data_IF_603554658927
#
_entry.id   IF_603554658927
#
_cell.length_a   1.000
_cell.length_b   1.000
_cell.length_c   1.000
_cell.angle_alpha   90.00
_cell.angle_beta   90.00
_cell.angle_gamma   90.00
#
_symmetry.space_group_name_H-M   'P 1'
#
loop_
_entity.id
_entity.type
_entity.pdbx_description
1 polymer ?
#
# COMPACT_ATOMS: atom_id res chain seq x y z
N UNK A 1 -14.98 46.09 52.30
CA UNK A 1 -15.03 45.91 50.95
C UNK A 1 -13.97 45.69 50.65
N UNK A 2 -13.51 44.32 49.79
CA UNK A 2 -13.82 43.37 49.23
C UNK A 2 -12.56 42.43 49.22
N UNK A 3 -12.56 41.37 50.46
CA UNK A 3 -11.42 40.20 50.11
C UNK A 3 -11.88 39.26 49.15
N UNK A 4 -13.51 39.13 49.00
CA UNK A 4 -14.31 38.04 48.66
C UNK A 4 -13.88 38.02 46.90
N UNK A 5 -14.43 39.27 46.22
CA UNK A 5 -14.00 39.73 44.96
C UNK A 5 -12.70 39.30 44.30
N UNK A 6 -11.60 38.83 44.85
CA UNK A 6 -10.23 38.59 44.69
C UNK A 6 -10.43 37.34 44.35
N UNK A 7 -11.13 36.71 45.34
CA UNK A 7 -11.06 35.07 45.68
C UNK A 7 -11.52 34.51 44.72
N UNK A 8 -12.81 35.28 44.12
CA UNK A 8 -13.71 34.47 43.28
C UNK A 8 -13.04 34.40 41.42
N UNK A 9 -12.76 35.71 41.37
CA UNK A 9 -12.06 35.78 40.09
C UNK A 9 -10.47 34.79 39.88
N UNK A 10 -9.95 34.46 41.15
CA UNK A 10 -8.93 34.04 41.11
C UNK A 10 -8.78 32.38 40.90
N UNK A 11 -10.08 31.79 41.42
CA UNK A 11 -10.44 30.46 41.06
C UNK A 11 -11.00 30.47 39.59
N UNK A 12 -11.71 31.24 38.70
CA UNK A 12 -12.01 31.08 37.76
C UNK A 12 -10.76 31.19 36.50
N UNK A 13 -9.67 32.11 36.84
CA UNK A 13 -8.63 32.50 35.99
C UNK A 13 -7.63 30.76 36.05
N UNK A 14 -7.87 30.20 37.23
CA UNK A 14 -7.05 29.06 37.46
C UNK A 14 -8.35 27.86 36.40
N UNK A 15 -9.35 27.68 36.93
CA UNK A 15 -10.01 26.76 36.53
C UNK A 15 -9.98 26.71 34.82
N UNK A 16 -9.97 27.89 34.20
CA UNK A 16 -9.42 28.71 32.30
C UNK A 16 -8.40 28.32 32.21
N UNK A 17 -7.07 28.43 33.36
CA UNK A 17 -6.15 28.04 32.69
C UNK A 17 -5.54 26.72 33.13
N UNK A 18 -6.34 25.41 33.82
CA UNK A 18 -5.77 24.25 33.91
C UNK A 18 -7.02 23.45 33.07
N UNK A 19 -8.70 24.12 32.38
CA UNK A 19 -9.12 23.53 31.43
C UNK A 19 -8.63 23.89 29.99
N UNK A 20 -7.73 25.06 30.02
CA UNK A 20 -7.02 25.34 28.93
C UNK A 20 -5.64 24.46 28.32
N UNK A 21 -5.45 24.28 29.46
CA UNK A 21 -4.26 22.98 29.71
C UNK A 21 -4.40 21.99 29.32
N UNK A 22 -5.90 21.34 29.54
CA UNK A 22 -6.14 20.18 29.62
C UNK A 22 -6.58 19.98 28.22
N UNK A 23 -7.63 21.45 27.48
CA UNK A 23 -7.75 21.06 26.32
C UNK A 23 -6.38 20.79 25.32
N UNK A 24 -5.32 21.39 25.58
CA UNK A 24 -4.29 21.51 24.61
C UNK A 24 -3.51 20.47 24.93
N UNK A 25 -3.23 20.00 26.28
CA UNK A 25 -2.76 18.63 26.38
C UNK A 25 -3.51 17.18 25.68
N UNK A 26 -4.69 17.59 25.73
CA UNK A 26 -5.59 16.42 25.09
C UNK A 26 -5.32 16.38 23.59
N UNK A 27 -4.91 17.39 22.97
CA UNK A 27 -4.69 17.56 21.59
C UNK A 27 -3.14 17.03 21.19
N UNK A 28 -2.84 17.44 22.11
CA UNK A 28 -1.05 16.51 21.95
C UNK A 28 -0.71 15.70 22.45
N UNK A 29 -1.54 14.82 23.37
CA UNK A 29 -1.56 13.68 23.97
C UNK A 29 -2.72 12.48 23.44
N UNK A 30 -3.10 13.14 22.65
CA UNK A 30 -4.15 12.11 22.14
C UNK A 30 -3.69 10.63 21.50
N UNK A 31 -4.67 9.94 21.43
CA UNK A 31 -4.19 8.62 20.49
C UNK A 31 -4.69 8.72 19.14
N UNK A 32 -3.47 8.81 18.20
CA UNK A 32 -4.02 8.77 16.42
C UNK A 32 -4.12 7.42 16.14
N UNK A 33 -4.28 8.18 14.79
CA UNK A 33 -4.28 7.20 13.68
C UNK A 33 -3.19 7.50 12.38
N UNK A 34 -2.44 6.85 12.46
CA UNK A 34 -1.66 6.82 11.28
C UNK A 34 -2.02 7.01 9.69
N UNK A 35 -1.42 7.98 8.85
CA UNK A 35 -1.74 7.10 7.70
C UNK A 35 -0.63 6.99 6.58
N UNK A 36 -0.19 6.25 5.96
CA UNK A 36 0.90 6.03 5.22
C UNK A 36 -0.13 5.51 4.20
N UNK A 37 0.74 6.27 2.77
CA UNK A 37 0.22 6.24 1.33
C UNK A 37 1.41 5.23 0.47
N UNK A 38 0.87 4.15 -0.31
CA UNK A 38 1.81 3.60 -1.15
C UNK A 38 1.28 3.75 -2.60
N UNK A 39 1.45 4.44 -3.42
CA UNK A 39 0.71 4.68 -4.55
C UNK A 39 2.02 4.78 -5.46
N UNK A 40 1.52 4.07 -6.37
CA UNK A 40 2.05 3.91 -8.23
C UNK A 40 2.64 2.32 -8.15
N UNK A 41 3.62 1.99 -9.00
CA UNK A 41 4.01 0.84 -9.03
C UNK A 41 5.20 0.58 -7.87
N UNK A 42 4.98 -0.43 -7.11
CA UNK A 42 6.27 -0.59 -6.16
C UNK A 42 7.35 -1.66 -7.01
N UNK A 43 9.11 -0.76 -6.12
CA UNK A 43 9.57 -0.63 -7.19
C UNK A 43 11.08 -1.29 -5.59
N UNK A 44 11.58 -1.77 -5.77
CA UNK A 44 12.48 -1.71 -4.87
C UNK A 44 13.82 -0.27 -4.82
N UNK A 45 14.32 0.12 -3.44
CA UNK A 45 14.81 1.22 -3.49
C UNK A 45 13.67 2.69 -3.36
N UNK A 46 14.47 3.87 -3.99
CA UNK A 46 13.54 5.22 -4.02
C UNK A 46 13.02 5.13 -5.10
N UNK A 47 12.07 5.55 -5.36
CA UNK A 47 11.17 6.21 -6.99
C UNK A 47 12.13 7.04 -7.49
N UNK A 48 12.58 7.08 -8.96
CA UNK A 48 13.25 8.32 -9.07
C UNK A 48 12.57 9.50 -9.56
N UNK A 49 12.63 10.64 -9.01
CA UNK A 49 11.71 11.43 -9.20
C UNK A 49 11.87 12.53 -9.78
N UNK A 50 11.59 11.90 -11.44
CA UNK A 50 11.16 12.80 -12.65
C UNK A 50 10.37 11.72 -13.28
N UNK A 51 10.60 10.84 -13.61
CA UNK A 51 9.81 9.71 -14.35
C UNK A 51 9.04 8.49 -13.51
N UNK A 52 8.89 8.47 -12.40
CA UNK A 52 8.31 7.16 -12.04
C UNK A 52 7.53 8.05 -10.62
N UNK A 53 5.67 7.96 -11.12
CA UNK A 53 5.07 8.22 -9.83
C UNK A 53 4.58 7.14 -8.86
N UNK A 54 6.17 6.37 -8.40
CA UNK A 54 6.17 4.74 -7.72
C UNK A 54 6.38 5.13 -6.57
N UNK A 55 5.59 4.69 -5.39
CA UNK A 55 6.25 4.65 -3.91
C UNK A 55 7.15 3.27 -4.37
N UNK A 56 8.64 3.83 -3.53
CA UNK A 56 9.95 3.20 -3.40
C UNK A 56 9.63 2.58 -1.67
N UNK A 57 10.20 1.25 -2.03
CA UNK A 57 9.75 0.46 -0.93
C UNK A 57 10.85 1.12 0.14
N UNK A 58 11.75 1.68 -0.13
CA UNK A 58 12.83 1.83 0.88
C UNK A 58 12.13 3.64 1.85
N UNK A 59 10.91 4.18 1.31
CA UNK A 59 10.11 5.14 1.70
C UNK A 59 9.51 4.59 2.68
N UNK A 60 8.26 3.76 1.89
CA UNK A 60 7.25 3.06 2.78
C UNK A 60 7.66 2.45 4.01
N UNK A 61 9.22 1.54 3.87
CA UNK A 61 9.59 1.02 5.05
C UNK A 61 9.87 2.02 5.95
N UNK A 62 10.63 3.03 5.85
CA UNK A 62 10.82 3.90 6.24
C UNK A 62 9.59 4.86 7.36
N UNK A 63 8.92 5.29 6.43
CA UNK A 63 7.61 5.94 7.08
C UNK A 63 6.83 4.78 8.09
N UNK A 64 6.83 3.66 7.82
CA UNK A 64 6.14 2.61 8.14
C UNK A 64 6.96 1.97 9.78
N UNK A 65 8.37 2.06 9.69
CA UNK A 65 9.20 2.04 10.77
C UNK A 65 9.24 3.26 12.09
N UNK A 66 9.31 4.25 11.21
CA UNK A 66 9.31 5.55 11.85
C UNK A 66 7.83 5.64 13.44
N UNK A 67 6.94 4.43 12.87
CA UNK A 67 5.48 4.52 13.19
C UNK A 67 5.02 3.54 14.54
N UNK A 68 6.48 2.75 14.12
CA UNK A 68 6.45 1.53 15.56
C UNK A 68 6.55 1.91 17.03
N UNK A 69 7.33 2.97 17.27
CA UNK A 69 7.89 3.00 18.80
C UNK A 69 6.82 4.78 18.96
N UNK A 70 6.03 4.94 18.33
CA UNK A 70 5.37 6.04 18.84
C UNK A 70 3.81 5.55 19.60
N UNK A 71 4.29 5.89 20.61
CA UNK A 71 3.03 5.24 21.48
C UNK A 71 2.14 5.85 21.37
N UNK A 72 1.77 7.33 21.07
CA UNK A 72 0.64 8.00 20.79
C UNK A 72 -0.24 7.63 19.09
N UNK A 73 0.29 6.62 18.18
CA UNK A 73 -0.26 6.57 17.36
C UNK A 73 -0.51 4.90 17.50
N UNK A 74 -2.16 5.17 17.99
CA UNK A 74 -2.75 3.16 18.18
C UNK A 74 -2.80 2.93 16.79
N UNK A 75 -3.36 3.64 15.84
CA UNK A 75 -3.79 2.74 14.61
C UNK A 75 -3.43 3.13 13.56
N UNK A 76 -3.05 2.48 12.00
CA UNK A 76 -2.45 2.78 11.22
C UNK A 76 -3.26 2.56 10.21
N UNK A 77 -3.75 3.23 8.86
CA UNK A 77 -4.18 3.23 7.94
C UNK A 77 -3.39 3.46 6.63
N UNK A 78 -3.49 2.19 6.00
CA UNK A 78 -2.69 2.10 4.69
C UNK A 78 -3.50 2.35 3.67
N UNK A 79 -2.97 3.31 2.67
CA UNK A 79 -3.82 4.35 1.64
C UNK A 79 -2.94 3.34 0.29
N UNK A 80 -4.10 2.20 -0.07
CA UNK A 80 -2.89 1.60 -1.37
C UNK A 80 -3.47 2.05 -2.58
N UNK A 81 -2.65 3.15 -3.36
CA UNK A 81 -3.34 3.01 -4.89
C UNK A 81 -2.35 2.68 -5.98
N UNK A 82 -2.26 1.23 -5.54
CA UNK A 82 -1.19 0.78 -6.69
C UNK A 82 -1.71 -0.46 -7.43
N UNK A 83 -1.02 -0.63 -8.61
CA UNK A 83 -1.11 -2.13 -9.72
C UNK A 83 -0.30 -3.04 -8.87
N UNK A 84 0.53 -2.87 -7.82
CA UNK A 84 1.69 -4.15 -7.48
C UNK A 84 3.24 -3.57 -7.83
N UNK A 85 3.76 -4.37 -8.16
CA UNK A 85 5.01 -4.35 -8.71
C UNK A 85 6.13 -5.77 -8.28
N UNK A 86 7.57 -4.91 -8.08
CA UNK A 86 8.34 -5.92 -7.26
C UNK A 86 7.83 -7.13 -6.30
N UNK A 87 7.62 -8.15 -6.39
CA UNK A 87 6.95 -9.32 -5.21
C UNK A 87 8.17 -8.85 -3.96
N UNK A 88 9.16 -8.87 -4.29
CA UNK A 88 10.76 -9.07 -2.95
C UNK A 88 9.83 -7.81 -1.78
N UNK A 89 9.82 -6.81 -2.86
CA UNK A 89 9.57 -4.77 -2.36
C UNK A 89 7.98 -5.07 -1.61
N UNK A 90 6.93 -5.66 -2.04
CA UNK A 90 5.83 -6.02 -1.68
C UNK A 90 5.98 -7.18 -0.26
N UNK A 91 7.01 -8.14 -0.19
CA UNK A 91 7.41 -8.93 0.53
C UNK A 91 7.61 -7.87 2.21
N UNK A 92 8.50 -7.50 1.55
CA UNK A 92 9.04 -6.27 2.77
C UNK A 92 8.37 -5.62 3.40
N UNK A 93 7.47 -4.74 2.84
CA UNK A 93 6.75 -3.83 3.15
C UNK A 93 5.36 -4.89 3.85
N UNK A 94 4.74 -5.73 3.65
CA UNK A 94 4.02 -6.71 4.17
C UNK A 94 4.63 -6.99 5.24
N UNK A 95 5.82 -7.48 5.66
CA UNK A 95 6.58 -7.83 6.90
C UNK A 95 6.34 -6.73 8.17
N UNK A 96 7.03 -5.43 7.33
CA UNK A 96 7.06 -3.93 8.12
C UNK A 96 5.87 -3.76 8.73
N UNK A 97 4.48 -4.43 7.93
CA UNK A 97 3.05 -3.95 8.22
C UNK A 97 2.57 -5.15 9.53
N UNK A 98 3.30 -6.34 9.27
CA UNK A 98 3.09 -7.36 10.67
C UNK A 98 3.65 -6.83 11.46
N UNK A 99 4.94 -6.25 11.46
CA UNK A 99 5.92 -5.99 12.66
C UNK A 99 5.13 -4.79 14.04
N UNK A 100 4.35 -3.64 12.95
CA UNK A 100 3.16 -2.87 13.48
C UNK A 100 2.59 -3.47 14.55
N UNK A 101 1.49 -4.57 13.26
CA UNK A 101 0.43 -5.17 14.15
C UNK A 101 0.95 -6.29 15.62
N UNK A 102 2.27 -6.55 15.49
CA UNK A 102 2.93 -7.18 16.64
C UNK A 102 3.34 -6.74 18.02
N UNK A 103 3.90 -5.14 17.35
CA UNK A 103 3.77 -4.00 18.14
C UNK A 103 2.60 -3.72 18.87
N UNK A 104 1.49 -3.98 18.90
CA UNK A 104 -0.01 -4.08 19.12
C UNK A 104 -0.88 -2.93 18.56
N UNK A 105 -0.13 -2.40 17.49
CA UNK A 105 -1.02 -1.10 17.03
C UNK A 105 -1.97 -1.94 15.38
N UNK A 106 -3.12 -1.31 15.36
CA UNK A 106 -4.15 -1.98 14.67
C UNK A 106 -4.14 -1.20 12.86
N UNK A 107 -4.08 -2.00 12.17
CA UNK A 107 -3.63 -1.88 10.46
C UNK A 107 -4.70 -2.01 9.67
N UNK A 108 -5.50 -0.73 9.01
CA UNK A 108 -6.63 -1.09 7.87
C UNK A 108 -5.78 -0.65 6.71
N UNK A 109 -6.12 -1.37 5.77
CA UNK A 109 -5.92 -1.41 4.70
C UNK A 109 -7.09 -0.33 3.64
N UNK A 110 -7.07 0.70 3.54
CA UNK A 110 -8.02 1.04 3.07
C UNK A 110 -7.13 1.39 1.37
N UNK A 111 -7.80 0.41 0.24
CA UNK A 111 -7.96 0.33 -1.46
C UNK A 111 -8.53 1.76 -1.83
N UNK A 112 -7.51 2.30 -2.78
CA UNK A 112 -7.82 3.42 -3.47
C UNK A 112 -8.68 3.06 -4.92
N UNK A 113 -8.34 3.24 -6.20
CA UNK A 113 -8.67 3.23 -7.46
C UNK A 113 -8.09 1.85 -7.72
N UNK A 114 -7.05 1.81 -7.71
CA UNK A 114 -6.15 0.19 -7.62
C UNK A 114 -5.66 -0.17 -6.76
N UNK A 115 -5.64 -1.39 -5.95
CA UNK A 115 -4.80 -2.32 -5.18
C UNK A 115 -4.98 -3.26 -5.47
N UNK A 116 -3.72 -3.99 -6.32
CA UNK A 116 -3.46 -5.10 -7.34
C UNK A 116 -2.42 -5.54 -7.23
N UNK A 117 -2.28 -7.26 -7.37
CA UNK A 117 -0.73 -7.55 -7.60
C UNK A 117 -0.08 -7.46 -5.84
N UNK A 118 0.74 -6.79 -6.19
CA UNK A 118 1.65 -6.63 -5.02
C UNK A 118 1.35 -5.81 -3.53
N UNK A 119 0.36 -5.02 -4.23
CA UNK A 119 -0.49 -4.24 -2.74
C UNK A 119 -1.27 -5.17 -2.91
N UNK A 120 -2.43 -5.49 -3.30
CA UNK A 120 -2.89 -6.94 -2.68
C UNK A 120 -2.41 -7.82 -1.53
N UNK A 121 -1.24 -7.97 -1.66
CA UNK A 121 0.16 -8.87 -0.79
C UNK A 121 -0.12 -7.80 0.47
N UNK A 122 0.20 -6.80 0.24
CA UNK A 122 0.48 -5.90 1.39
C UNK A 122 -0.67 -5.55 1.97
N UNK A 123 -1.92 -5.64 1.50
CA UNK A 123 -3.45 -5.23 2.14
C UNK A 123 -3.80 -6.63 2.75
N UNK A 124 -2.94 -7.65 2.29
CA UNK A 124 -3.12 -8.77 3.14
C UNK A 124 -2.68 -8.81 4.62
N UNK A 125 -1.63 -8.41 5.16
CA UNK A 125 -0.96 -7.87 5.78
C UNK A 125 -1.44 -7.32 7.01
N UNK A 126 -2.86 -6.31 6.74
CA UNK A 126 -3.68 -5.37 7.57
C UNK A 126 -4.59 -6.50 8.64
N UNK A 127 -5.20 -5.80 9.53
CA UNK A 127 -5.90 -6.56 10.14
C UNK A 127 -7.15 -6.36 9.66
N UNK A 128 -7.31 -5.42 8.68
CA UNK A 128 -8.97 -5.63 7.76
C UNK A 128 -8.60 -4.47 6.70
N UNK A 129 -9.02 -4.91 5.30
CA UNK A 129 -9.39 -4.46 4.12
C UNK A 129 -10.77 -3.76 3.59
N UNK A 130 -10.86 -2.54 3.85
CA UNK A 130 -11.12 -1.87 2.97
C UNK A 130 -11.32 -0.89 1.78
N UNK A 131 -12.41 -1.77 1.04
CA UNK A 131 -12.45 -0.82 -0.33
C UNK A 131 -13.73 -0.08 -0.87
N UNK A 132 -13.89 0.80 -2.14
CA UNK A 132 -14.55 1.63 -2.37
C UNK A 132 -15.19 0.19 -3.46
N UNK A 133 -16.48 0.49 -3.76
CA UNK A 133 -17.05 -0.31 -4.71
C UNK A 133 -16.58 -0.80 -6.22
N UNK A 134 -16.33 0.33 -6.77
CA UNK A 134 -15.44 0.31 -8.18
C UNK A 134 -13.80 -0.02 -7.51
N UNK A 135 -13.26 0.18 -7.25
CA UNK A 135 -11.98 -0.20 -6.38
C UNK A 135 -11.37 -1.55 -7.24
N UNK A 136 -10.48 -1.15 -7.96
CA UNK A 136 -9.33 -2.61 -8.91
C UNK A 136 -8.96 -3.24 -7.66
N UNK A 137 -9.10 -4.61 -7.68
CA UNK A 137 -8.20 -5.67 -6.65
C UNK A 137 -7.66 -7.31 -7.32
N UNK A 138 -7.50 -7.35 -6.28
CA UNK A 138 -6.64 -9.35 -6.82
C UNK A 138 -5.31 -9.15 -7.50
N UNK A 139 -5.98 -9.62 -8.63
CA UNK A 139 -4.34 -9.64 -9.73
C UNK A 139 -3.70 -10.85 -9.25
N UNK A 140 -4.41 -11.57 -7.97
CA UNK A 140 -3.37 -12.50 -7.65
C UNK A 140 -2.40 -13.74 -8.30
N UNK A 141 -1.18 -12.89 -8.93
CA UNK A 141 -0.72 -14.40 -9.85
C UNK A 141 1.15 -13.59 -9.83
N UNK A 142 1.92 -14.43 -10.65
CA UNK A 142 3.34 -13.55 -11.04
C UNK A 142 3.75 -13.87 -11.88
N UNK A 143 4.15 -12.71 -12.96
CA UNK A 143 4.73 -12.78 -14.34
C UNK A 143 6.08 -12.42 -14.28
N UNK A 144 7.11 -13.30 -15.56
CA UNK A 144 8.08 -12.80 -15.73
C UNK A 144 8.23 -12.48 -17.23
N UNK A 145 8.47 -11.30 -17.95
CA UNK A 145 8.68 -10.98 -19.10
C UNK A 145 10.22 -10.96 -19.22
N UNK A 146 10.38 -12.16 -20.90
CA UNK A 146 11.85 -11.83 -21.60
C UNK A 146 11.29 -11.41 -22.37
N UNK A 147 11.79 -10.18 -22.76
CA UNK A 147 11.50 -9.98 -24.38
C UNK A 147 12.66 -10.61 -25.41
N UNK A 148 12.06 -10.73 -26.94
CA UNK A 148 12.70 -11.49 -28.12
C UNK A 148 13.05 -10.26 -28.84
N UNK A 149 14.31 -9.90 -29.10
CA UNK A 149 15.04 -9.20 -29.75
C UNK A 149 15.44 -9.41 -30.89
N UNK A 150 15.97 -10.61 -30.95
CA UNK A 150 17.15 -11.07 -31.32
C UNK A 150 16.81 -11.25 -33.15
N UNK A 151 15.90 -10.65 -33.73
CA UNK A 151 15.03 -10.41 -34.83
C UNK A 151 15.31 -8.71 -35.36
N UNK A 152 15.27 -7.82 -34.65
CA UNK A 152 15.24 -6.72 -34.51
C UNK A 152 16.90 -6.60 -35.04
N UNK A 153 17.58 -7.25 -33.80
CA UNK A 153 19.12 -6.88 -33.98
C UNK A 153 19.40 -7.45 -35.09
N UNK A 154 19.53 -8.11 -35.81
CA UNK A 154 19.51 -9.13 -37.05
C UNK A 154 19.28 -7.63 -37.68
N UNK A 155 17.86 -7.51 -38.39
CA UNK A 155 17.66 -6.04 -38.88
C UNK A 155 18.77 -4.95 -38.75
N UNK A 156 19.27 -4.75 -37.46
CA UNK A 156 19.95 -3.80 -37.67
C UNK A 156 21.87 -3.88 -38.12
N UNK A 157 21.92 -5.23 -38.02
CA UNK A 157 23.45 -5.51 -38.56
C UNK A 157 23.85 -5.94 -36.86
N UNK A 158 23.15 -5.89 -35.67
CA UNK A 158 23.88 -6.32 -34.63
C UNK A 158 24.28 -6.92 -34.68
N UNK A 159 25.28 -8.11 -34.03
CA UNK A 159 25.28 -9.22 -33.72
C UNK A 159 26.22 -9.46 -32.28
N UNK A 160 26.19 -10.37 -31.47
CA UNK A 160 26.20 -10.56 -30.05
C UNK A 160 26.57 -11.94 -29.76
N UNK A 161 28.12 -12.07 -29.54
CA UNK A 161 29.05 -13.17 -29.20
C UNK A 161 29.56 -12.93 -27.63
N UNK A 162 28.56 -13.83 -27.24
CA UNK A 162 28.07 -14.59 -25.59
C UNK A 162 29.19 -15.59 -25.46
N UNK A 163 30.33 -14.90 -24.28
CA UNK A 163 31.56 -15.96 -23.40
C UNK A 163 30.75 -15.98 -22.51
N UNK A 164 30.76 -17.08 -21.88
CA UNK A 164 30.01 -17.29 -20.88
C UNK A 164 30.47 -18.77 -19.89
N UNK A 165 30.78 -18.51 -18.25
CA UNK A 165 31.05 -19.37 -17.06
C UNK A 165 30.23 -20.33 -17.41
N UNK A 166 29.11 -20.77 -17.46
CA UNK A 166 27.98 -21.27 -17.26
C UNK A 166 27.30 -21.14 -18.16
N UNK A 167 26.14 -22.53 -18.74
CA UNK A 167 24.78 -22.82 -19.41
C UNK A 167 23.98 -22.04 -19.02
N UNK A 168 23.34 -21.18 -18.38
CA UNK A 168 22.50 -20.69 -17.98
C UNK A 168 22.93 -19.08 -17.44
N UNK A 169 24.22 -18.59 -17.37
CA UNK A 169 24.36 -17.24 -16.96
C UNK A 169 23.80 -16.26 -18.27
N UNK A 170 23.58 -16.32 -19.60
CA UNK A 170 22.67 -15.86 -20.17
C UNK A 170 21.30 -15.98 -20.13
N UNK A 171 20.68 -16.72 -19.63
CA UNK A 171 19.08 -17.05 -19.38
C UNK A 171 18.75 -15.98 -19.48
N UNK A 172 17.50 -15.33 -20.79
CA UNK A 172 16.68 -14.13 -20.75
C UNK A 172 17.73 -13.34 -21.13
N UNK A 173 18.50 -13.15 -22.10
CA UNK A 173 18.82 -12.62 -22.82
C UNK A 173 17.94 -11.85 -24.62
N UNK A 174 17.77 -10.99 -24.51
CA UNK A 174 16.90 -10.93 -25.24
C UNK A 174 17.67 -11.14 -26.80
N UNK A 175 18.84 -11.54 -27.01
CA UNK A 175 18.79 -11.64 -28.10
C UNK A 175 18.32 -13.04 -28.93
N UNK A 176 18.08 -13.79 -28.60
CA UNK A 176 17.80 -15.60 -28.30
C UNK A 176 16.68 -15.91 -27.73
N UNK A 177 16.05 -16.95 -28.33
CA UNK A 177 14.42 -17.18 -27.68
C UNK A 177 15.19 -17.82 -26.21
N UNK A 178 14.41 -18.33 -25.46
CA UNK A 178 14.08 -19.09 -24.17
C UNK A 178 14.78 -20.40 -25.00
N UNK A 179 15.72 -21.38 -23.60
CA UNK A 179 15.58 -22.67 -24.15
C UNK A 179 14.68 -23.64 -23.55
N UNK A 180 14.07 -24.59 -23.79
CA UNK A 180 13.22 -25.59 -22.99
C UNK A 180 13.70 -25.48 -21.24
N UNK A 181 15.19 -25.80 -21.32
CA UNK A 181 15.82 -25.92 -19.92
C UNK A 181 15.71 -24.53 -19.07
N UNK A 182 15.78 -23.19 -19.94
CA UNK A 182 15.51 -21.81 -19.57
C UNK A 182 14.15 -21.58 -19.28
N UNK A 183 13.08 -21.88 -19.57
CA UNK A 183 11.76 -21.64 -19.83
C UNK A 183 11.64 -22.84 -18.37
N UNK A 184 11.62 -23.86 -18.33
CA UNK A 184 11.47 -24.58 -17.16
C UNK A 184 12.08 -24.07 -15.66
N UNK A 185 12.64 -23.12 -15.78
CA UNK A 185 13.51 -22.62 -14.72
C UNK A 185 13.46 -21.24 -14.56
N UNK A 186 12.33 -20.40 -15.14
CA UNK A 186 11.63 -19.66 -15.00
C UNK A 186 10.17 -20.03 -14.31
N UNK A 187 9.86 -21.19 -15.03
CA UNK A 187 8.17 -21.54 -14.54
C UNK A 187 8.22 -22.10 -13.07
N UNK A 188 9.45 -22.51 -12.34
CA UNK A 188 9.25 -23.03 -11.14
C UNK A 188 9.36 -21.63 -10.73
N UNK A 189 10.27 -20.55 -10.82
CA UNK A 189 10.61 -19.52 -10.39
C UNK A 189 9.18 -18.62 -9.88
N UNK A 190 8.40 -18.59 -10.98
CA UNK A 190 7.04 -18.14 -10.92
C UNK A 190 5.78 -19.13 -10.08
N UNK A 191 6.51 -20.09 -10.52
CA UNK A 191 5.23 -21.07 -9.56
C UNK A 191 5.73 -21.03 -7.88
N UNK A 192 7.41 -21.06 -7.55
CA UNK A 192 7.18 -20.30 -5.93
C UNK A 192 6.95 -19.60 -5.82
N UNK A 193 7.02 -18.44 -5.85
CA UNK A 193 6.38 -16.77 -5.83
C UNK A 193 4.88 -16.93 -5.83
N UNK A 194 4.40 -17.37 -6.73
CA UNK A 194 2.81 -17.78 -6.84
C UNK A 194 2.58 -18.61 -5.62
N UNK A 195 2.90 -19.39 -5.31
CA UNK A 195 2.66 -20.55 -4.44
C UNK A 195 3.01 -19.91 -2.39
N UNK A 196 3.58 -18.74 -2.34
CA UNK A 196 4.32 -17.84 -1.80
C UNK A 196 2.71 -16.61 -1.45
N UNK A 197 2.40 -16.34 -2.53
CA UNK A 197 1.25 -15.17 -2.75
C UNK A 197 -0.16 -16.53 -2.65
N UNK A 198 -0.22 -17.32 -3.04
CA UNK A 198 -1.53 -18.02 -2.11
C UNK A 198 -1.64 -18.39 -1.08
N UNK A 199 -0.36 -18.22 -0.46
CA UNK A 199 -0.25 -19.26 1.32
C UNK A 199 -0.63 -17.59 1.91
N UNK A 200 0.50 -16.62 1.51
CA UNK A 200 -0.40 -15.09 2.26
C UNK A 200 -2.10 -14.95 1.95
N UNK A 201 -2.41 -15.37 0.94
CA UNK A 201 -3.92 -14.78 0.94
C UNK A 201 -4.37 -15.67 1.97
N UNK A 202 -4.15 -17.03 1.70
CA UNK A 202 -5.03 -17.98 2.28
C UNK A 202 -4.98 -17.50 3.70
N UNK A 203 -3.90 -17.56 4.34
CA UNK A 203 -3.47 -17.43 5.85
C UNK A 203 -4.37 -16.19 6.46
N UNK A 204 -4.41 -14.86 5.64
CA UNK A 204 -4.58 -13.64 5.92
C UNK A 204 -6.36 -13.69 5.84
N UNK A 205 -6.61 -14.44 4.70
CA UNK A 205 -8.14 -13.96 4.53
C UNK A 205 -9.22 -15.84 5.11
N UNK A 206 -8.30 -16.34 6.05
CA UNK A 206 -8.74 -17.71 6.84
C UNK A 206 -9.71 -18.49 5.60
N UNK A 207 -8.93 -18.47 3.94
CA UNK A 207 -9.25 -19.11 3.02
C UNK A 207 -8.73 -20.64 2.76
N UNK A 208 -9.22 -21.54 2.92
CA UNK A 208 -8.64 -22.49 1.86
C UNK A 208 -7.79 -22.50 0.27
N UNK A 209 -6.55 -22.75 0.80
CA UNK A 209 -5.55 -22.45 -0.12
C UNK A 209 -6.10 -23.35 -1.64
N UNK A 210 -6.63 -24.18 -1.82
CA UNK A 210 -7.54 -24.74 -2.92
C UNK A 210 -8.81 -23.33 -2.85
N UNK A 211 -9.38 -23.18 -2.37
CA UNK A 211 -10.74 -21.84 -3.12
C UNK A 211 -9.24 -20.63 -3.57
N UNK A 212 -8.53 -20.38 -2.76
CA UNK A 212 -7.67 -19.37 -2.87
C UNK A 212 -7.16 -19.21 -4.31
N UNK A 213 -6.75 -20.62 -4.43
CA UNK A 213 -6.30 -20.68 -6.50
C UNK A 213 -7.28 -20.88 -7.53
N UNK A 214 -8.70 -21.19 -6.78
CA UNK A 214 -9.37 -20.85 -7.94
C UNK A 214 -9.59 -19.20 -8.02
N UNK A 215 -9.53 -18.43 -7.50
CA UNK A 215 -9.67 -16.97 -7.39
C UNK A 215 -7.91 -16.20 -7.89
N UNK A 216 -6.76 -17.43 -7.88
CA UNK A 216 -5.53 -16.73 -8.15
C UNK A 216 -5.32 -16.96 -9.64
N UNK A 217 -6.22 -16.99 -10.58
CA UNK A 217 -5.97 -17.28 -12.07
C UNK A 217 -4.37 -15.77 -12.90
N UNK A 218 -4.56 -14.78 -11.97
CA UNK A 218 -4.45 -13.59 -12.04
C UNK A 218 -5.45 -12.51 -12.79
N UNK A 219 -6.69 -13.05 -12.29
CA UNK A 219 -7.92 -12.25 -12.67
C UNK A 219 -7.88 -10.89 -11.49
N UNK A 220 -8.96 -9.91 -12.24
CA UNK A 220 -8.94 -8.68 -11.32
C UNK A 220 -10.41 -8.98 -10.78
N UNK A 221 -10.56 -7.89 -10.15
CA UNK A 221 -11.89 -7.91 -9.39
C UNK A 221 -12.47 -6.60 -8.71
N UNK A 222 -13.59 -5.88 -9.11
CA UNK A 222 -14.45 -4.74 -8.18
C UNK A 222 -14.39 -5.10 -6.64
N UNK A 223 -14.28 -3.82 -6.08
CA UNK A 223 -14.42 -4.02 -4.90
C UNK A 223 -15.11 -4.77 -3.94
N UNK A 224 -16.68 -4.24 -4.65
CA UNK A 224 -18.01 -5.61 -4.53
C UNK A 224 -17.76 -6.96 -4.29
N UNK A 225 -17.15 -7.25 -5.75
CA UNK A 225 -16.77 -8.56 -6.26
C UNK A 225 -15.67 -9.08 -5.15
N UNK A 226 -14.21 -8.64 -4.43
CA UNK A 226 -13.61 -8.98 -3.67
C UNK A 226 -14.09 -9.10 -2.32
N UNK A 227 -15.58 -8.43 -1.71
CA UNK A 227 -16.38 -8.80 -0.72
C UNK A 227 -16.93 -10.07 -1.31
N UNK A 228 -17.78 -10.21 -2.33
CA UNK A 228 -18.34 -11.06 -2.40
C UNK A 228 -17.51 -12.94 -2.04
N UNK A 229 -16.48 -12.66 -2.97
CA UNK A 229 -15.32 -13.48 -3.30
C UNK A 229 -14.45 -13.71 -1.44
N UNK A 230 -14.74 -12.65 -1.02
CA UNK A 230 -13.72 -13.32 0.60
C UNK A 230 -12.28 -12.60 0.67
N UNK A 231 -12.41 -11.65 -0.51
CA UNK A 231 -10.93 -10.87 -0.57
C UNK A 231 -10.58 -9.83 0.60
N UNK A 232 -11.45 -9.38 0.87
CA UNK A 232 -12.15 -7.99 0.86
C UNK A 232 -13.08 -7.83 2.10
N UNK A 233 -12.71 -7.02 3.18
CA UNK A 233 -13.60 -7.10 4.34
C UNK A 233 -15.02 -6.42 4.47
N UNK A 234 -14.90 -5.32 4.13
CA UNK A 234 -15.83 -4.19 3.60
C UNK A 234 -15.63 -3.63 2.46
N UNK A 235 -17.17 -3.04 1.98
CA UNK A 235 -16.76 -1.94 0.96
C UNK A 235 -16.50 -0.41 2.06
N UNK A 236 -16.54 0.97 1.61
CA UNK A 236 -15.96 1.72 2.62
C UNK A 236 -14.97 3.01 1.54
N UNK A 237 -15.04 3.90 2.08
CA UNK A 237 -14.39 5.17 1.84
C UNK A 237 -12.76 5.24 2.93
N UNK A 238 -11.87 5.82 3.10
CA UNK A 238 -10.84 6.24 3.40
C UNK A 238 -11.38 7.15 4.35
N UNK A 239 -12.57 7.46 5.17
CA UNK A 239 -12.81 7.96 6.09
C UNK A 239 -13.72 6.61 6.91
N UNK A 240 -13.98 5.96 5.96
CA UNK A 240 -14.58 5.20 6.54
C UNK A 240 -13.62 3.98 7.01
N UNK A 241 -12.49 3.36 6.70
CA UNK A 241 -11.11 3.25 7.27
C UNK A 241 -10.47 3.79 8.13
N UNK A 242 -10.12 4.80 8.40
CA UNK A 242 -10.10 5.72 9.77
C UNK A 242 -10.77 5.31 10.72
N UNK A 243 -11.98 5.03 10.50
CA UNK A 243 -13.55 5.26 11.62
C UNK A 243 -13.19 3.98 12.06
N UNK A 244 -12.53 2.74 11.34
CA UNK A 244 -12.68 1.33 11.24
C UNK A 244 -11.84 1.51 12.52
N UNK A 245 -9.96 1.80 11.93
CA UNK A 245 -8.79 2.08 12.34
C UNK A 245 -9.08 2.25 13.58
N UNK A 246 -9.49 3.45 14.04
CA UNK A 246 -9.51 4.01 15.29
C UNK A 246 -10.72 3.74 15.86
N UNK A 247 -11.91 2.79 16.05
CA UNK A 247 -13.07 1.65 17.09
C UNK A 247 -11.87 0.70 17.15
N UNK A 248 -11.10 -0.16 16.13
CA UNK A 248 -10.13 -1.36 16.32
C UNK A 248 -9.25 -1.02 17.32
N UNK A 249 -8.81 0.32 17.39
CA UNK A 249 -7.61 0.70 18.50
C UNK A 249 -7.97 0.79 19.85
N UNK A 250 -9.46 1.45 19.78
CA UNK A 250 -10.24 1.85 20.98
C UNK A 250 -10.39 2.86 21.10
N UNK A 251 -10.36 4.05 20.09
CA UNK A 251 -10.12 5.09 20.58
C UNK A 251 -11.42 5.62 20.51
N UNK A 252 -11.74 6.55 21.44
CA UNK A 252 -12.80 7.03 21.84
C UNK A 252 -13.13 8.45 21.06
N UNK A 253 -14.54 8.40 19.97
CA UNK A 253 -14.85 9.64 19.38
C UNK A 253 -14.05 9.50 17.90
N UNK A 254 -13.38 10.87 17.78
CA UNK A 254 -12.89 11.06 16.13
C UNK A 254 -11.70 11.08 16.27
N UNK A 255 -11.08 10.10 15.53
CA UNK A 255 -9.97 9.76 15.88
C UNK A 255 -9.22 11.12 14.96
N UNK A 256 -7.68 11.37 15.74
CA UNK A 256 -6.73 12.21 15.32
C UNK A 256 -5.95 12.17 14.38
N UNK A 257 -5.93 12.16 13.02
CA UNK A 257 -5.35 11.56 11.97
C UNK A 257 -4.22 12.40 11.75
N UNK A 258 -3.38 11.79 11.23
CA UNK A 258 -1.76 12.29 11.33
C UNK A 258 -1.43 11.89 9.77
N UNK A 259 -0.53 12.34 8.87
CA UNK A 259 -0.21 11.88 7.39
C UNK A 259 1.32 11.18 8.23
N UNK A 260 1.49 10.43 7.62
CA UNK A 260 3.16 10.28 7.81
C UNK A 260 3.77 10.43 6.63
N UNK A 261 5.27 11.15 6.11
CA UNK A 261 5.54 11.69 4.87
C UNK A 261 7.15 11.54 5.66
N UNK A 262 8.24 11.43 4.78
CA UNK A 262 9.43 11.67 4.66
C UNK A 262 9.61 13.32 5.33
N UNK A 263 10.60 13.39 6.39
CA UNK A 263 10.57 14.83 6.72
C UNK A 263 10.00 15.43 8.24
N UNK A 264 9.00 14.21 8.60
CA UNK A 264 8.39 14.53 9.54
C UNK A 264 6.38 14.39 9.79
N UNK A 265 5.97 14.77 10.58
CA UNK A 265 4.68 14.20 11.24
C UNK A 265 3.86 16.10 10.54
N UNK A 266 2.97 15.15 10.04
CA UNK A 266 2.14 17.07 9.71
C UNK A 266 0.50 16.67 10.13
N UNK A 267 -0.12 17.19 11.18
CA UNK A 267 -1.41 16.95 11.72
C UNK A 267 -2.87 17.10 10.11
N UNK A 268 -3.46 16.75 10.29
CA UNK A 268 -4.09 16.59 8.60
C UNK A 268 -5.02 17.73 9.12
N UNK A 269 -4.56 19.17 9.08
CA UNK A 269 -5.63 20.45 8.90
C UNK A 269 -6.77 20.28 8.56
N UNK A 270 -7.79 20.88 9.11
CA UNK A 270 -9.62 21.10 9.13
C UNK A 270 -9.61 21.62 7.78
N UNK A 271 -8.57 22.07 6.95
CA UNK A 271 -8.61 22.81 5.96
C UNK A 271 -8.23 22.13 4.86
N UNK A 272 -9.29 21.20 3.87
CA UNK A 272 -9.12 20.91 2.68
C UNK A 272 -8.46 21.69 1.61
N UNK A 273 -6.61 21.46 1.56
CA UNK A 273 -5.67 21.71 0.66
C UNK A 273 -5.87 19.79 -0.03
N UNK A 274 -6.85 19.81 -0.35
CA UNK A 274 -6.50 18.92 -1.43
C UNK A 274 -5.08 19.24 -2.78
N UNK A 275 -4.51 18.41 -2.55
CA UNK A 275 -3.38 19.10 -3.60
C UNK A 275 -4.20 18.98 -4.98
N UNK A 276 -3.95 20.10 -5.49
CA UNK A 276 -4.55 20.43 -7.02
C UNK A 276 -4.31 18.85 -7.73
N UNK A 277 -5.45 18.43 -8.43
CA UNK A 277 -5.59 17.29 -9.08
C UNK A 277 -4.89 17.22 -10.25
N UNK A 278 -3.87 17.90 -10.19
CA UNK A 278 -2.91 18.32 -11.63
C UNK A 278 -2.38 17.42 -12.42
N UNK A 279 -2.58 16.59 -12.47
CA UNK A 279 -1.82 15.02 -13.21
C UNK A 279 -3.02 14.14 -13.82
N UNK A 280 -3.52 13.92 -14.83
CA UNK A 280 -4.07 13.29 -15.44
C UNK A 280 -3.18 11.78 -15.31
N UNK A 281 -3.78 11.32 -14.06
CA UNK A 281 -3.04 9.50 -14.08
C UNK A 281 -2.94 8.53 -15.45
N UNK A 282 -2.56 8.90 -16.01
CA UNK A 282 -2.49 8.49 -17.40
C UNK A 282 -1.64 6.63 -17.67
N UNK A 283 -1.82 5.86 -16.70
CA UNK A 283 -1.19 4.97 -16.89
C UNK A 283 -0.96 4.27 -17.77
N UNK A 284 0.73 4.18 -18.03
CA UNK A 284 1.32 3.95 -19.18
C UNK A 284 1.35 2.32 -18.63
N UNK A 285 1.13 1.75 -18.78
CA UNK A 285 2.08 -0.13 -19.25
C UNK A 285 3.43 0.27 -19.76
N UNK A 286 4.50 0.20 -19.22
CA UNK A 286 5.77 -0.24 -20.31
C UNK A 286 5.42 -1.58 -20.77
N UNK A 287 5.09 -0.98 -22.48
CA UNK A 287 4.34 -2.13 -23.69
C UNK A 287 3.46 -1.62 -24.52
N UNK A 288 3.17 -0.43 -24.40
CA UNK A 288 2.31 0.60 -25.42
C UNK A 288 1.01 0.34 -25.11
N UNK A 289 0.02 -0.67 -24.08
CA UNK A 289 -1.12 -1.23 -24.13
C UNK A 289 -1.66 -0.13 -23.53
N UNK A 290 -2.91 1.20 -24.01
CA UNK A 290 -3.72 2.10 -23.63
C UNK A 290 -4.88 1.59 -23.03
N UNK A 291 -5.10 1.09 -22.19
CA UNK A 291 -6.37 1.14 -21.36
C UNK A 291 -7.07 2.47 -21.40
N UNK A 292 -7.53 3.09 -22.26
CA UNK A 292 -8.67 4.39 -21.88
C UNK A 292 -10.17 3.97 -21.08
N UNK A 293 -9.71 4.22 -19.97
CA UNK A 293 -10.73 4.58 -19.30
C UNK A 293 -11.94 5.81 -20.00
N UNK A 294 -12.52 6.07 -20.72
CA UNK A 294 -13.62 6.85 -20.96
C UNK A 294 -14.35 7.42 -19.83
N UNK A 295 -14.24 8.49 -19.34
CA UNK A 295 -15.21 9.15 -18.25
C UNK A 295 -16.47 9.40 -18.45
N UNK A 296 -17.18 8.39 -18.48
CA UNK A 296 -18.98 8.58 -18.62
C UNK A 296 -19.28 9.64 -17.93
N UNK A 297 -19.06 10.80 -18.54
CA UNK A 297 -20.24 11.97 -18.19
C UNK A 297 -21.54 11.75 -18.37
N UNK A 298 -22.27 11.67 -17.21
CA UNK A 298 -23.76 12.01 -17.31
C UNK A 298 -23.95 12.88 -16.38
#
# INVERSE_FOLDING_TARGET
>A
MNRWAGRILGGLGVLVLVGGAGLVASRVWGDRVAVVRIDGVITEGRAPSFWNEGSGAAESLAELSSIRDKRQVKAVVLRLNSPGGSAAASQEIAREVEGLRAAGKKVVASMGDVSASGAYWIACSADRIVADPATVTGSIGVITRVPQLGSLYRRMGIEEEVVKSGKYKDMGSPGRPLTGDERRIFEAMVGDVYGQFVDQVAGSRHLPATRVRELADGRIFTGRQGVEAGLVDSLGTMGDAVRMAGSLAGIKGKPQVVEVRQGGWWPRGDKGQERPAGGESTWRLPGGVMLMMVPVTG
#
